data_IF_971980532899
#
_entry.id   IF_971980532899
#
_cell.length_a   1.000
_cell.length_b   1.000
_cell.length_c   1.000
_cell.angle_alpha   90.00
_cell.angle_beta   90.00
_cell.angle_gamma   90.00
#
_symmetry.space_group_name_H-M   'P 1'
#
loop_
_entity.id
_entity.type
_entity.pdbx_description
1 polymer ?
#
# COMPACT_ATOMS: atom_id res chain seq x y z
N UNK A 1 13.45 -12.97 5.47
CA UNK A 1 13.54 -11.58 5.58
C UNK A 1 14.28 -11.30 6.72
N UNK A 2 15.26 -10.07 6.36
CA UNK A 2 16.36 -9.75 7.21
C UNK A 2 15.22 -8.68 8.47
N UNK A 3 15.35 -9.57 9.63
CA UNK A 3 15.10 -8.52 10.63
C UNK A 3 14.72 -7.16 10.71
N UNK A 4 15.79 -6.21 10.24
CA UNK A 4 16.10 -4.76 9.86
C UNK A 4 15.08 -4.28 8.69
N UNK A 5 14.37 -5.14 7.72
CA UNK A 5 13.59 -4.53 6.88
C UNK A 5 12.26 -4.05 7.16
N UNK A 6 11.86 -4.99 8.15
CA UNK A 6 10.57 -4.80 8.61
C UNK A 6 10.58 -3.36 9.33
N UNK A 7 11.25 -3.67 10.74
CA UNK A 7 10.99 -2.26 11.56
C UNK A 7 11.54 -1.06 10.61
N UNK A 8 12.14 -0.90 9.78
CA UNK A 8 12.59 -0.35 8.43
C UNK A 8 11.26 0.36 7.73
N UNK A 9 10.50 -0.89 7.77
CA UNK A 9 9.12 -0.49 6.45
C UNK A 9 8.25 0.19 7.83
N UNK A 10 7.70 -0.67 8.74
CA UNK A 10 7.29 0.14 9.71
C UNK A 10 7.46 1.27 10.20
N UNK A 11 8.80 2.13 10.17
CA UNK A 11 9.11 3.27 10.90
C UNK A 11 8.63 4.30 9.30
N UNK A 12 8.69 3.62 7.81
CA UNK A 12 8.47 4.85 6.98
C UNK A 12 6.86 5.16 7.26
N UNK A 13 6.26 3.67 7.23
CA UNK A 13 4.76 4.08 7.56
C UNK A 13 4.43 5.31 8.64
N UNK A 14 4.55 5.01 9.36
CA UNK A 14 4.50 5.72 10.81
C UNK A 14 4.92 7.13 10.63
N UNK A 15 5.96 6.83 10.08
CA UNK A 15 6.93 8.62 9.94
C UNK A 15 5.69 8.92 8.58
N UNK A 16 5.57 9.23 7.57
CA UNK A 16 4.36 9.05 6.70
C UNK A 16 2.97 9.42 7.75
N UNK A 17 2.55 8.63 8.05
CA UNK A 17 0.69 9.05 8.81
C UNK A 17 1.09 10.41 9.78
N UNK A 18 1.88 10.33 10.97
CA UNK A 18 2.25 11.15 11.59
C UNK A 18 2.43 12.61 10.98
N UNK A 19 3.07 12.60 9.69
CA UNK A 19 3.61 13.89 8.60
C UNK A 19 1.97 14.30 7.97
N UNK A 20 0.71 13.62 7.96
CA UNK A 20 -0.65 13.42 7.72
C UNK A 20 -0.21 12.82 6.32
N UNK A 21 0.71 12.76 6.04
CA UNK A 21 0.80 11.56 4.05
C UNK A 21 -0.27 10.43 4.70
N UNK A 22 -0.02 9.73 3.02
CA UNK A 22 -0.81 8.47 3.22
C UNK A 22 -0.29 7.20 2.43
N UNK A 23 -0.73 6.09 2.97
CA UNK A 23 0.23 4.99 2.00
C UNK A 23 -1.09 4.58 0.68
N UNK A 24 -0.39 4.58 -0.40
CA UNK A 24 -0.85 3.92 -1.39
C UNK A 24 -0.07 2.46 -1.72
N UNK A 25 -1.20 1.48 -1.81
CA UNK A 25 -1.06 0.33 -2.47
C UNK A 25 -1.19 -0.30 -3.57
N UNK A 26 -0.51 -1.31 -4.03
CA UNK A 26 -0.66 -1.82 -5.78
C UNK A 26 0.24 -3.73 -5.49
N UNK A 27 -0.96 -4.03 -6.36
CA UNK A 27 -0.90 -5.88 -6.63
C UNK A 27 -1.23 -6.36 -7.54
N UNK A 28 -1.43 -7.51 -7.71
CA UNK A 28 -2.29 -8.17 -8.77
C UNK A 28 -3.02 -9.92 -8.27
N UNK A 29 -4.10 -9.99 -8.52
CA UNK A 29 -4.28 -11.19 -8.17
C UNK A 29 -4.33 -11.39 -6.59
N UNK A 30 -4.07 -12.28 -6.10
CA UNK A 30 -4.13 -12.68 -4.79
C UNK A 30 -3.09 -11.30 -3.92
N UNK A 31 -2.05 -10.43 -4.27
CA UNK A 31 -1.36 -9.34 -3.98
C UNK A 31 -2.42 -7.74 -3.95
N UNK A 32 -3.58 -7.89 -4.86
CA UNK A 32 -4.58 -7.29 -5.06
C UNK A 32 -5.52 -7.49 -3.95
N UNK A 33 -5.53 -8.77 -3.74
CA UNK A 33 -6.60 -8.84 -2.35
C UNK A 33 -5.68 -8.38 -0.99
N UNK A 34 -4.23 -9.05 -1.02
CA UNK A 34 -4.05 -8.27 0.52
C UNK A 34 -3.51 -6.49 0.26
N UNK A 35 -3.90 -6.50 -1.12
CA UNK A 35 -4.09 -4.60 -0.94
C UNK A 35 -5.38 -4.29 -0.15
N UNK A 36 -6.46 -4.92 -0.50
CA UNK A 36 -7.88 -4.66 0.32
C UNK A 36 -7.88 -4.82 1.31
N UNK A 37 -7.35 -6.21 1.60
CA UNK A 37 -7.32 -6.55 3.58
C UNK A 37 -6.30 -5.66 4.06
N UNK A 38 -5.15 -4.95 3.90
CA UNK A 38 -4.50 -4.24 5.00
C UNK A 38 -5.32 -2.75 4.55
N UNK A 39 -5.81 -2.31 3.41
CA UNK A 39 -6.39 -1.18 3.49
C UNK A 39 -7.68 -0.93 4.48
N UNK A 40 -8.28 -2.12 4.95
CA UNK A 40 -9.33 -2.12 5.45
C UNK A 40 -8.68 -1.95 7.08
N UNK A 41 -8.05 -3.01 7.40
CA UNK A 41 -7.38 -2.73 8.64
C UNK A 41 -6.69 -1.40 9.01
N UNK A 42 -6.34 -0.54 8.13
CA UNK A 42 -5.73 0.56 8.48
C UNK A 42 -6.86 2.10 8.45
N UNK A 43 -7.64 1.61 7.34
CA UNK A 43 -9.30 2.50 7.70
C UNK A 43 -9.96 2.53 8.97
N UNK A 44 -9.68 0.93 9.62
CA UNK A 44 -10.85 0.84 10.84
C UNK A 44 -9.53 -0.20 11.71
N UNK A 45 -9.95 0.19 13.12
CA UNK A 45 -9.53 -0.40 13.78
C UNK A 45 -9.74 -1.68 14.08
N UNK A 46 -8.85 -3.29 14.07
CA UNK A 46 -9.25 -4.42 14.06
C UNK A 46 -8.92 -4.80 15.38
N UNK A 47 -7.82 -5.38 16.13
CA UNK A 47 -7.48 -5.48 17.10
C UNK A 47 -7.53 -4.63 18.07
N UNK A 48 -6.95 -3.27 18.10
CA UNK A 48 -6.76 -1.72 18.73
C UNK A 48 -7.98 -0.67 18.01
N UNK A 49 -9.12 -0.50 19.03
CA UNK A 49 -9.54 0.32 18.16
C UNK A 49 -9.01 1.69 18.47
N UNK A 50 -9.04 2.50 17.72
CA UNK A 50 -8.96 3.90 17.76
C UNK A 50 -9.94 4.83 17.70
N UNK A 51 -10.33 5.63 18.95
CA UNK A 51 -11.16 6.19 19.21
C UNK A 51 -11.11 7.62 18.75
N UNK A 52 -12.30 8.43 18.14
CA UNK A 52 -11.87 9.72 17.60
C UNK A 52 -11.65 10.52 18.55
N UNK A 53 -10.74 11.64 18.47
CA UNK A 53 -10.61 12.89 18.76
C UNK A 53 -11.54 13.12 19.85
N UNK A 54 -12.04 14.18 20.96
CA UNK A 54 -12.55 14.20 21.83
C UNK A 54 -13.66 15.66 20.37
N UNK A 55 -12.86 16.33 20.55
CA UNK A 55 -13.09 18.02 19.36
C UNK A 55 -14.34 17.09 18.21
N UNK A 56 -13.85 15.76 17.47
CA UNK A 56 -14.23 15.41 16.11
C UNK A 56 -15.84 14.85 16.91
N UNK A 57 -15.18 14.51 17.67
CA UNK A 57 -16.71 13.46 18.27
C UNK A 57 -17.70 14.28 18.60
N UNK A 58 -17.51 15.25 18.91
CA UNK A 58 -18.46 16.38 19.42
C UNK A 58 -18.72 17.09 18.65
N UNK A 59 -18.75 17.60 17.53
CA UNK A 59 -18.62 17.78 15.90
C UNK A 59 -19.69 17.16 15.44
N UNK A 60 -19.27 15.93 14.49
CA UNK A 60 -19.94 14.53 14.56
C UNK A 60 -21.56 14.56 15.60
N UNK A 61 -21.47 14.59 16.75
CA UNK A 61 -22.54 14.03 17.52
C UNK A 61 -22.93 12.83 17.48
N UNK A 62 -24.03 12.43 18.50
CA UNK A 62 -24.63 11.34 18.82
C UNK A 62 -25.55 11.31 17.49
N UNK A 63 -25.91 9.86 17.76
CA UNK A 63 -25.78 8.53 17.22
C UNK A 63 -24.59 8.20 16.64
N UNK A 64 -23.80 9.44 15.74
CA UNK A 64 -22.83 8.74 14.55
C UNK A 64 -21.32 8.58 15.24
N UNK A 65 -21.23 9.30 16.16
CA UNK A 65 -19.50 9.32 16.42
C UNK A 65 -19.87 7.92 17.63
N UNK A 66 -20.52 7.61 17.52
CA UNK A 66 -20.35 6.05 19.17
C UNK A 66 -19.86 4.95 18.01
N UNK A 67 -20.24 4.72 16.55
CA UNK A 67 -19.85 3.81 15.95
C UNK A 67 -18.41 3.87 15.10
N UNK A 68 -18.15 5.00 15.02
CA UNK A 68 -16.93 5.53 14.25
C UNK A 68 -15.75 5.56 15.12
N UNK A 69 -14.31 5.33 14.26
CA UNK A 69 -12.94 5.09 14.67
C UNK A 69 -12.19 6.46 13.71
N UNK A 70 -10.87 6.65 14.45
CA UNK A 70 -10.20 7.18 13.52
C UNK A 70 -9.25 6.20 12.77
N UNK A 71 -9.71 6.21 11.49
CA UNK A 71 -8.68 5.49 10.17
C UNK A 71 -7.37 5.85 10.39
N UNK A 72 -6.38 5.13 9.42
CA UNK A 72 -5.03 5.96 8.90
C UNK A 72 -5.61 5.80 7.53
N UNK A 73 -4.49 7.13 7.03
CA UNK A 73 -5.10 7.22 5.51
C UNK A 73 -4.34 6.05 4.59
N UNK A 74 -4.96 5.30 3.94
CA UNK A 74 -4.76 4.15 3.10
C UNK A 74 -5.60 4.05 1.69
N UNK A 75 -4.56 4.01 0.94
CA UNK A 75 -5.47 3.60 -0.64
C UNK A 75 -5.06 2.61 -1.18
N UNK A 76 -6.11 1.80 -1.75
CA UNK A 76 -6.25 0.42 -2.57
C UNK A 76 -6.02 1.15 -3.99
N UNK A 77 -5.15 1.03 -4.62
CA UNK A 77 -5.04 1.45 -6.29
C UNK A 77 -5.78 0.56 -7.22
N UNK A 78 -5.94 -0.79 -6.22
CA UNK A 78 -6.98 -2.16 -7.24
C UNK A 78 -8.46 -1.72 -7.32
N UNK A 79 -8.76 -1.10 -6.01
CA UNK A 79 -10.15 -1.14 -6.36
C UNK A 79 -10.99 -0.72 -6.82
N UNK A 80 -10.69 0.59 -7.46
CA UNK A 80 -11.67 1.59 -8.25
C UNK A 80 -11.75 0.76 -9.92
N UNK A 81 -12.12 -0.43 -10.39
CA UNK A 81 -12.72 -1.07 -11.60
C UNK A 81 -12.69 -0.10 -12.78
N UNK A 82 -13.59 0.65 -12.45
CA UNK A 82 -13.88 2.07 -13.73
C UNK A 82 -12.71 2.63 -14.11
N UNK A 83 -11.96 3.27 -13.52
CA UNK A 83 -10.87 3.98 -13.42
C UNK A 83 -9.68 2.93 -13.90
N UNK A 84 -9.61 1.60 -13.65
CA UNK A 84 -8.47 0.71 -14.10
C UNK A 84 -8.80 0.26 -15.82
N UNK A 85 -10.21 0.79 -15.82
CA UNK A 85 -10.83 -0.15 -17.25
C UNK A 85 -10.21 1.49 -17.96
N UNK A 86 -10.98 2.60 -17.74
CA UNK A 86 -10.78 3.80 -18.11
C UNK A 86 -9.07 4.20 -18.90
N UNK A 87 -7.86 3.91 -17.67
CA UNK A 87 -6.82 3.78 -18.22
C UNK A 87 -6.66 2.79 -18.92
N UNK A 88 -6.87 1.27 -18.63
CA UNK A 88 -6.26 0.24 -19.64
C UNK A 88 -7.12 0.95 -20.93
N UNK A 89 -7.75 1.03 -21.23
CA UNK A 89 -8.64 1.63 -22.88
C UNK A 89 -7.90 3.24 -23.34
N UNK A 90 -7.93 3.89 -22.62
CA UNK A 90 -7.22 5.30 -22.79
C UNK A 90 -5.54 5.51 -22.99
N UNK A 91 -4.86 4.93 -22.30
CA UNK A 91 -3.54 4.70 -22.07
C UNK A 91 -2.67 3.37 -22.14
N UNK A 92 -3.13 2.43 -21.18
CA UNK A 92 -2.11 1.11 -20.96
C UNK A 92 -2.43 0.29 -19.91
N UNK A 93 -2.54 -1.27 -20.25
CA UNK A 93 -3.09 -1.49 -18.97
C UNK A 93 -1.55 -2.27 -18.43
N UNK A 94 -0.74 -1.73 -18.58
CA UNK A 94 0.93 -1.74 -17.50
C UNK A 94 0.66 -0.26 -17.10
N UNK A 95 0.14 0.66 -16.89
CA UNK A 95 0.05 2.13 -16.50
C UNK A 95 -0.74 2.24 -15.39
N UNK A 96 -1.71 1.09 -15.45
CA UNK A 96 -2.96 1.14 -14.11
C UNK A 96 -2.88 1.96 -13.24
N UNK A 97 -1.57 1.48 -12.20
CA UNK A 97 -1.25 2.25 -10.90
C UNK A 97 -0.30 3.08 -11.14
N UNK A 98 0.76 4.04 -12.10
CA UNK A 98 1.49 4.52 -12.19
C UNK A 98 0.39 5.90 -12.51
N UNK A 99 -0.56 5.58 -13.21
CA UNK A 99 -1.42 7.23 -13.40
C UNK A 99 -2.24 7.15 -11.98
N UNK A 100 -2.49 5.91 -11.68
CA UNK A 100 -3.16 6.54 -10.11
C UNK A 100 -1.95 7.32 -9.36
N UNK A 101 -0.73 6.52 -9.42
CA UNK A 101 0.36 7.26 -8.35
C UNK A 101 0.03 8.79 -8.67
N UNK A 102 0.32 9.01 -10.22
CA UNK A 102 0.19 10.34 -10.29
C UNK A 102 -0.85 11.39 -9.74
N UNK A 103 -2.03 10.69 -10.05
CA UNK A 103 -3.22 11.43 -9.48
C UNK A 103 -3.07 11.73 -8.27
N UNK A 104 -3.04 10.88 -7.55
CA UNK A 104 -3.34 10.49 -5.71
C UNK A 104 -1.97 10.69 -5.06
N UNK A 105 -0.62 10.16 -5.11
CA UNK A 105 0.68 10.20 -4.61
C UNK A 105 0.99 11.98 -4.29
N UNK A 106 1.89 12.36 -3.19
CA UNK A 106 2.04 13.28 -3.18
C UNK A 106 3.48 12.91 -2.08
N UNK A 107 4.56 14.49 -2.42
CA UNK A 107 5.77 14.52 -1.82
C UNK A 107 5.40 13.70 0.18
N UNK A 108 6.61 12.85 0.05
CA UNK A 108 6.39 12.08 1.95
C UNK A 108 5.20 10.90 2.04
N UNK A 109 4.48 11.18 0.91
CA UNK A 109 3.35 9.71 1.10
C UNK A 109 4.62 8.02 0.82
N UNK A 110 3.71 6.94 1.26
CA UNK A 110 4.52 5.99 0.80
C UNK A 110 3.47 4.93 -0.35
N UNK A 111 5.08 4.10 -1.09
CA UNK A 111 4.09 3.55 -2.07
C UNK A 111 4.21 1.82 -1.83
N UNK A 112 3.34 1.14 -1.31
CA UNK A 112 3.45 -0.10 -1.06
C UNK A 112 3.51 -0.77 -2.56
N UNK A 113 4.09 -1.61 -3.01
CA UNK A 113 4.65 -2.45 -4.41
C UNK A 113 3.99 -3.94 -3.93
N UNK A 114 3.18 -4.81 -4.08
CA UNK A 114 3.14 -6.45 -3.89
C UNK A 114 3.12 -7.22 -5.20
N UNK A 115 4.51 -7.34 -5.34
CA UNK A 115 4.61 -8.66 -6.51
C UNK A 115 5.85 -9.43 -5.89
N UNK A 116 4.64 -11.47 -6.14
CA UNK A 116 5.26 -12.51 -5.60
C UNK A 116 6.81 -12.63 -6.72
N UNK A 117 6.69 -12.06 -7.72
CA UNK A 117 7.99 -12.72 -8.47
C UNK A 117 9.06 -10.85 -8.26
N UNK A 118 8.47 -10.48 -8.01
CA UNK A 118 9.10 -8.93 -7.79
C UNK A 118 9.31 -8.02 -9.01
N UNK A 119 8.72 -8.91 -10.84
CA UNK A 119 9.10 -8.48 -11.78
C UNK A 119 7.62 -7.48 -12.39
N UNK A 120 6.23 -8.09 -11.79
CA UNK A 120 5.25 -7.37 -12.33
C UNK A 120 5.39 -5.95 -12.85
N UNK A 121 5.22 -5.97 -14.37
CA UNK A 121 5.19 -4.03 -14.93
C UNK A 121 4.78 -3.43 -14.14
N UNK A 122 3.35 -3.65 -14.18
CA UNK A 122 2.19 -2.45 -13.52
C UNK A 122 3.10 -2.21 -12.32
N UNK A 123 3.35 -2.98 -11.57
CA UNK A 123 4.02 -2.29 -10.19
C UNK A 123 5.31 -2.15 -10.24
N UNK A 124 6.25 -2.11 -10.62
CA UNK A 124 7.96 -1.26 -11.36
C UNK A 124 7.45 -0.01 -12.00
N UNK A 125 6.31 -0.15 -12.87
CA UNK A 125 6.03 1.10 -13.26
C UNK A 125 5.66 2.53 -12.40
N UNK A 126 4.60 1.89 -11.40
CA UNK A 126 4.20 2.53 -9.95
C UNK A 126 5.15 2.93 -8.81
N UNK A 127 6.18 1.72 -8.89
CA UNK A 127 7.56 1.90 -7.75
C UNK A 127 8.49 3.11 -8.72
N UNK A 128 8.41 3.07 -9.69
CA UNK A 128 9.23 4.39 -10.30
C UNK A 128 9.05 5.85 -11.00
N UNK A 129 7.46 5.56 -10.86
CA UNK A 129 6.52 6.82 -10.55
C UNK A 129 6.65 7.54 -9.65
N UNK A 130 6.30 7.05 -8.23
CA UNK A 130 6.73 7.49 -6.61
C UNK A 130 7.93 7.81 -6.56
N UNK A 131 8.71 7.55 -6.52
CA UNK A 131 9.86 7.68 -6.49
C UNK A 131 9.95 9.09 -7.70
N UNK A 132 9.81 9.04 -8.33
CA UNK A 132 9.54 10.42 -9.18
C UNK A 132 8.73 11.76 -8.29
N UNK A 133 7.86 11.21 -7.53
CA UNK A 133 7.24 12.10 -7.26
C UNK A 133 7.90 12.02 -5.65
N UNK A 134 9.07 12.03 -5.41
CA UNK A 134 9.15 11.68 -4.23
C UNK A 134 8.46 11.25 -3.16
N UNK A 135 8.08 10.10 -3.02
CA UNK A 135 7.18 9.20 -2.13
C UNK A 135 8.48 8.27 -1.63
N UNK A 136 8.03 7.79 -0.49
CA UNK A 136 9.06 6.28 -0.17
C UNK A 136 8.40 5.18 -0.68
N UNK A 137 8.99 3.87 -0.85
CA UNK A 137 8.88 3.64 -1.58
C UNK A 137 9.22 1.67 -0.89
N UNK A 138 8.22 0.67 -0.52
CA UNK A 138 8.33 -0.23 0.10
C UNK A 138 7.64 -1.63 -0.97
N UNK A 139 8.73 -2.45 -1.27
CA UNK A 139 8.43 -3.56 -1.83
C UNK A 139 8.19 -4.45 -0.95
N UNK A 140 7.06 -5.67 -1.14
CA UNK A 140 6.80 -6.83 -0.66
C UNK A 140 6.59 -8.27 -1.64
N UNK A 141 7.95 -9.08 -1.78
CA UNK A 141 8.34 -9.93 -2.89
C UNK A 141 8.66 -11.28 -2.21
N UNK A 142 8.99 -11.76 -3.37
CA UNK A 142 9.33 -13.39 -3.22
C UNK A 142 10.89 -13.47 -3.32
N UNK A 143 11.68 -14.05 -2.99
CA UNK A 143 12.93 -14.29 -2.53
C UNK A 143 13.61 -13.43 -3.95
N UNK A 144 14.39 -12.66 -3.01
CA UNK A 144 15.50 -11.87 -4.18
C UNK A 144 14.90 -10.50 -4.89
N UNK A 145 13.70 -10.11 -4.14
CA UNK A 145 12.79 -9.20 -4.51
C UNK A 145 12.85 -8.45 -6.48
N UNK A 146 13.59 -9.69 -7.22
CA UNK A 146 13.40 -9.59 -8.72
C UNK A 146 13.44 -7.64 -8.89
N UNK A 147 13.03 -7.24 -10.07
CA UNK A 147 13.11 -5.91 -10.87
C UNK A 147 12.73 -5.01 -9.57
N UNK A 148 11.98 -4.79 -8.58
CA UNK A 148 11.71 -4.14 -7.43
C UNK A 148 12.79 -3.83 -6.95
N UNK A 149 13.42 -4.62 -5.87
CA UNK A 149 14.81 -4.79 -5.47
C UNK A 149 15.22 -3.69 -5.77
N UNK A 150 15.50 -3.09 -6.62
CA UNK A 150 16.06 -1.64 -7.54
C UNK A 150 15.45 -0.50 -7.03
N UNK A 151 13.99 -1.03 -6.96
CA UNK A 151 12.74 0.37 -6.99
C UNK A 151 12.48 0.43 -5.52
N UNK A 152 12.88 -0.10 -4.33
CA UNK A 152 12.55 0.25 -3.11
C UNK A 152 13.42 0.60 -2.43
N UNK A 153 12.94 1.80 -1.68
CA UNK A 153 13.72 2.15 -0.11
C UNK A 153 13.72 1.11 0.83
N UNK A 154 12.93 0.28 1.03
CA UNK A 154 12.58 -0.67 2.00
C UNK A 154 12.06 -1.89 0.69
N UNK A 155 12.86 -3.31 1.28
CA UNK A 155 12.38 -4.25 0.67
C UNK A 155 11.97 -5.20 1.56
N UNK A 156 11.20 -6.04 1.64
CA UNK A 156 10.62 -7.10 2.57
C UNK A 156 10.57 -8.39 1.43
N UNK A 157 11.58 -9.14 1.52
CA UNK A 157 11.54 -10.31 0.30
C UNK A 157 11.33 -11.45 1.48
N UNK A 158 10.25 -12.09 0.92
CA UNK A 158 10.32 -13.68 2.07
C UNK A 158 10.89 -14.81 1.14
N UNK A 159 11.66 -15.92 1.73
CA UNK A 159 12.14 -16.66 1.27
C UNK A 159 11.17 -17.88 0.91
N UNK A 160 10.85 -17.66 -0.26
CA UNK A 160 9.91 -18.38 -1.22
C UNK A 160 9.77 -18.12 -2.81
N UNK A 161 9.52 -19.01 -3.80
CA UNK A 161 9.83 -18.35 -5.14
C UNK A 161 8.43 -18.72 -5.64
N UNK A 162 7.48 -20.30 -5.00
CA UNK A 162 6.46 -20.33 -5.94
C UNK A 162 5.13 -19.34 -5.23
N UNK A 163 4.68 -18.51 -6.36
CA UNK A 163 3.68 -17.87 -5.25
C UNK A 163 2.95 -18.17 -5.09
N UNK A 164 2.31 -18.96 -4.77
CA UNK A 164 1.28 -19.39 -3.38
C UNK A 164 1.87 -19.36 -2.14
N UNK A 165 3.28 -19.60 -1.96
CA UNK A 165 3.72 -20.04 -0.78
C UNK A 165 4.26 -18.54 -0.78
N UNK A 166 4.62 -17.67 -1.36
CA UNK A 166 5.23 -16.30 -1.00
C UNK A 166 4.00 -15.62 -0.62
N UNK A 167 2.70 -15.67 -1.33
CA UNK A 167 1.53 -15.19 -0.99
C UNK A 167 0.96 -15.71 0.59
N UNK A 168 1.31 -16.68 0.78
CA UNK A 168 0.86 -17.24 2.20
C UNK A 168 2.10 -16.67 3.53
N UNK A 169 3.43 -16.77 3.03
CA UNK A 169 4.09 -15.71 3.96
C UNK A 169 3.73 -14.16 3.65
N UNK A 170 3.57 -13.77 2.87
CA UNK A 170 3.14 -12.05 2.92
C UNK A 170 1.89 -11.59 4.04
N UNK A 171 1.20 -12.60 4.26
CA UNK A 171 -0.73 -12.38 5.16
C UNK A 171 0.07 -11.92 6.55
N UNK A 172 1.14 -12.82 7.12
CA UNK A 172 1.36 -12.12 8.58
C UNK A 172 2.64 -11.42 8.87
N UNK A 173 2.93 -10.52 7.19
CA UNK A 173 3.62 -9.29 7.33
C UNK A 173 2.68 -8.01 7.88
#
# INVERSE_FOLDING_TARGET
MRDGNFDDAVELIVKCFRRGGKLLMCGNGGSAADCAHIVGELAKGFVSRRPLAPELRARIGKPWADGLQCGLPALDLTANCALIAAITNDIDGLSVYAQQVLAYGRPGDVLLGISTSGNSENVCRAMTTARALNMATIGLTGAGGGRMAALCDVLLDVDAVETYLVQERHLPL
#
